data_IF_862049268584
#
_entry.id   IF_862049268584
#
_cell.length_a   1.000
_cell.length_b   1.000
_cell.length_c   1.000
_cell.angle_alpha   90.00
_cell.angle_beta   90.00
_cell.angle_gamma   90.00
#
_symmetry.space_group_name_H-M   'P 1'
#
loop_
_entity.id
_entity.type
_entity.pdbx_description
1 polymer ?
#
# COMPACT_ATOMS: atom_id res chain seq x y z
N UNK A 1 -12.69 -12.36 35.01
CA UNK A 1 -12.39 -11.59 33.84
C UNK A 1 -14.18 -12.11 32.46
N UNK A 2 -14.66 -10.74 32.67
CA UNK A 2 -16.11 -11.00 31.18
C UNK A 2 -15.30 -10.40 30.32
N UNK A 3 -14.61 -11.56 29.34
CA UNK A 3 -14.55 -11.19 27.81
C UNK A 3 -15.96 -10.11 27.26
N UNK A 4 -15.45 -8.89 26.83
CA UNK A 4 -16.41 -7.93 26.09
C UNK A 4 -16.84 -9.05 24.95
N UNK A 5 -18.63 -8.98 24.43
CA UNK A 5 -18.57 -9.50 23.29
C UNK A 5 -18.40 -8.49 22.36
N UNK A 6 -17.57 -8.75 21.23
CA UNK A 6 -17.01 -8.21 20.45
C UNK A 6 -16.85 -9.50 19.00
N UNK A 7 -17.99 -8.19 18.00
CA UNK A 7 -18.05 -8.81 16.93
C UNK A 7 -17.76 -7.64 15.68
N UNK A 8 -17.26 -8.09 15.08
CA UNK A 8 -16.78 -7.49 13.77
C UNK A 8 -16.69 -8.10 12.24
N UNK A 9 -17.34 -7.92 10.90
CA UNK A 9 -17.04 -8.43 10.27
C UNK A 9 -15.97 -7.87 9.18
N UNK A 10 -15.22 -8.96 9.02
CA UNK A 10 -13.87 -8.23 8.09
C UNK A 10 -13.92 -8.42 6.97
N UNK A 11 -12.66 -7.98 5.24
CA UNK A 11 -12.97 -8.42 4.38
C UNK A 11 -12.55 -7.37 3.73
N UNK A 12 -11.95 -7.97 2.70
CA UNK A 12 -10.86 -7.31 1.61
C UNK A 12 -10.83 -7.65 0.24
N UNK A 13 -10.73 -6.50 -1.14
CA UNK A 13 -11.37 -6.95 -1.44
C UNK A 13 -10.08 -5.60 -2.65
N UNK A 14 -9.42 -6.64 -3.50
CA UNK A 14 -8.17 -5.80 -4.46
C UNK A 14 -8.46 -5.94 -5.83
N UNK A 15 -8.12 -5.10 -6.41
CA UNK A 15 -8.36 -5.01 -8.28
C UNK A 15 -6.67 -4.79 -8.58
N UNK A 16 -6.16 -5.00 -10.08
CA UNK A 16 -4.81 -4.83 -10.34
C UNK A 16 -5.15 -4.33 -11.67
N UNK A 17 -4.59 -3.61 -12.15
CA UNK A 17 -4.83 -3.10 -13.75
C UNK A 17 -3.41 -2.41 -13.98
N UNK A 18 -3.37 -3.08 -15.22
CA UNK A 18 -1.53 -2.73 -16.45
C UNK A 18 -2.55 -2.18 -17.78
N UNK A 19 -2.02 -0.98 -17.32
CA UNK A 19 -2.55 0.02 -18.63
C UNK A 19 -2.12 0.02 -19.62
N UNK A 20 -2.25 -0.54 -21.27
CA UNK A 20 -1.48 -0.82 -22.24
C UNK A 20 -0.85 -0.05 -22.51
N UNK A 21 -1.50 1.49 -22.48
CA UNK A 21 -0.43 2.97 -22.63
C UNK A 21 0.51 3.29 -21.74
N UNK A 22 1.27 2.59 -20.97
CA UNK A 22 2.37 2.14 -19.68
C UNK A 22 2.55 1.13 -19.38
N UNK A 23 3.76 1.22 -20.12
CA UNK A 23 4.46 -0.23 -19.83
C UNK A 23 5.16 -0.18 -18.55
N UNK A 24 4.77 -1.56 -18.11
CA UNK A 24 6.08 -1.89 -16.75
C UNK A 24 4.76 -0.80 -15.54
N UNK A 25 4.11 -0.33 -15.41
CA UNK A 25 2.99 0.09 -14.67
C UNK A 25 2.02 -0.28 -14.21
N UNK A 26 2.06 -0.59 -12.78
CA UNK A 26 1.24 -1.03 -11.93
C UNK A 26 -0.23 -0.49 -11.34
N UNK A 27 -1.70 -0.60 -11.30
CA UNK A 27 -2.39 0.34 -11.05
C UNK A 27 -2.71 -0.72 -9.93
N UNK A 28 -2.70 -0.43 -8.37
CA UNK A 28 -3.47 -1.23 -7.57
C UNK A 28 -4.59 -0.32 -6.76
N UNK A 29 -5.78 -0.98 -6.91
CA UNK A 29 -7.20 -0.75 -5.57
C UNK A 29 -7.31 -1.83 -4.64
N UNK A 30 -7.17 -1.19 -3.78
CA UNK A 30 -7.97 -2.07 -2.49
C UNK A 30 -9.03 -1.55 -1.52
N UNK A 31 -9.84 -2.38 -1.01
CA UNK A 31 -10.85 -1.28 -0.16
C UNK A 31 -11.12 -2.61 0.86
N UNK A 32 -11.57 -2.50 2.14
CA UNK A 32 -11.21 -3.38 3.18
C UNK A 32 -12.16 -2.76 4.52
N UNK A 33 -12.18 -4.03 5.35
CA UNK A 33 -12.63 -3.50 6.73
C UNK A 33 -12.09 -4.58 7.52
N UNK A 34 -11.40 -3.45 8.47
CA UNK A 34 -10.37 -4.25 9.35
C UNK A 34 -10.86 -4.10 10.95
N UNK A 35 -9.74 -4.82 11.87
CA UNK A 35 -10.65 -5.58 13.00
C UNK A 35 -10.99 -4.43 13.74
N UNK A 36 -10.68 -3.24 13.77
CA UNK A 36 -11.49 -2.05 14.56
C UNK A 36 -12.66 -1.63 13.75
N UNK A 37 -13.18 -2.06 12.98
CA UNK A 37 -14.40 -1.83 12.07
C UNK A 37 -14.36 -0.68 11.38
N UNK A 38 -12.82 0.01 11.49
CA UNK A 38 -12.49 1.17 10.37
C UNK A 38 -12.62 0.35 8.74
N UNK A 39 -13.39 1.00 8.15
CA UNK A 39 -13.22 0.81 6.09
C UNK A 39 -12.17 1.55 6.21
N UNK A 40 -11.64 1.12 4.71
CA UNK A 40 -10.20 1.91 4.22
C UNK A 40 -10.60 1.77 2.56
N UNK A 41 -9.65 2.40 1.79
CA UNK A 41 -9.91 2.05 0.48
C UNK A 41 -8.42 2.55 0.06
N UNK A 42 -6.99 1.66 -0.59
CA UNK A 42 -6.20 2.79 -1.36
C UNK A 42 -5.89 2.19 -2.36
N UNK A 43 -5.97 2.92 -3.32
CA UNK A 43 -4.68 3.27 -4.91
C UNK A 43 -3.48 3.52 -4.50
N UNK A 44 -3.12 2.45 -5.38
CA UNK A 44 -1.50 2.70 -5.27
C UNK A 44 -0.83 2.60 -7.12
N UNK A 45 0.08 3.29 -7.49
CA UNK A 45 0.41 3.31 -8.83
C UNK A 45 2.13 2.68 -8.99
N UNK A 46 2.52 2.43 -9.28
CA UNK A 46 3.60 2.24 -9.29
C UNK A 46 4.59 1.14 -10.86
N UNK A 47 5.46 2.04 -11.17
CA UNK A 47 6.37 1.92 -12.20
C UNK A 47 7.47 1.20 -11.88
N UNK A 48 8.06 -0.42 -12.64
CA UNK A 48 9.24 -1.11 -12.83
C UNK A 48 9.83 -0.96 -13.82
N UNK A 49 11.57 -0.07 -13.76
CA UNK A 49 12.02 -0.44 -14.70
C UNK A 49 12.87 -1.54 -14.62
N UNK A 50 13.09 -1.58 -16.45
CA UNK A 50 14.28 -2.88 -16.31
C UNK A 50 15.08 -3.59 -15.43
N UNK A 51 15.76 -2.41 -15.00
CA UNK A 51 16.79 -2.94 -13.35
C UNK A 51 16.02 -2.89 -12.61
N UNK A 52 15.20 -3.62 -12.43
CA UNK A 52 14.45 -3.90 -11.24
C UNK A 52 13.75 -3.05 -10.31
N UNK A 53 14.37 -1.78 -10.65
CA UNK A 53 13.98 -1.19 -9.22
C UNK A 53 12.51 -0.96 -9.57
N UNK A 54 11.67 -0.25 -8.36
CA UNK A 54 10.73 0.21 -8.32
C UNK A 54 9.89 1.82 -8.05
N UNK A 55 9.56 2.58 -8.71
CA UNK A 55 8.83 3.95 -7.88
C UNK A 55 7.32 3.70 -8.09
N UNK A 56 6.84 3.84 -6.53
CA UNK A 56 5.53 3.75 -6.39
C UNK A 56 4.98 4.96 -5.73
N UNK A 57 3.65 5.45 -5.37
CA UNK A 57 2.88 6.40 -4.62
C UNK A 57 1.31 5.45 -4.56
N UNK A 58 1.21 5.83 -3.08
CA UNK A 58 -0.36 5.59 -2.91
C UNK A 58 -0.51 6.51 -1.79
N UNK A 59 -2.30 6.31 -1.81
CA UNK A 59 -2.94 7.23 -0.75
C UNK A 59 -4.26 6.57 -0.70
N UNK A 60 -4.37 6.52 0.67
CA UNK A 60 -4.92 5.87 1.47
C UNK A 60 -6.48 6.70 2.05
N UNK A 61 -7.50 6.65 1.93
CA UNK A 61 -8.57 6.61 2.49
C UNK A 61 -9.10 5.64 3.83
N UNK A 62 -9.75 6.61 5.02
CA UNK A 62 -10.34 6.02 5.59
C UNK A 62 -11.67 6.86 6.54
N UNK A 63 -12.58 6.00 6.75
CA UNK A 63 -13.69 6.04 7.05
C UNK A 63 -14.13 6.98 8.77
N UNK A 64 -13.15 6.77 9.26
CA UNK A 64 -12.49 7.25 11.01
C UNK A 64 -12.61 8.96 10.66
N UNK A 65 -13.14 9.33 12.05
CA UNK A 65 -13.69 10.26 12.27
C UNK A 65 -12.19 11.32 12.59
N UNK A 66 -12.05 12.19 11.92
CA UNK A 66 -11.01 13.09 12.29
C UNK A 66 -10.79 13.56 13.77
N UNK A 67 -11.54 13.47 14.72
CA UNK A 67 -11.53 13.59 15.86
C UNK A 67 -11.02 12.62 16.86
N UNK A 68 -10.71 11.57 16.26
CA UNK A 68 -10.38 9.92 17.12
C UNK A 68 -8.31 10.15 16.45
N UNK A 69 -8.38 10.87 15.28
CA UNK A 69 -6.94 10.25 14.68
C UNK A 69 -5.58 11.70 14.60
N UNK A 70 -6.59 13.03 14.53
CA UNK A 70 -5.66 14.58 14.23
C UNK A 70 -5.25 14.35 12.80
N UNK A 71 -5.37 15.12 12.34
CA UNK A 71 -4.69 15.70 11.21
C UNK A 71 -4.67 14.65 9.78
N UNK A 72 -5.84 13.57 9.46
CA UNK A 72 -6.01 13.57 7.95
C UNK A 72 -7.15 11.99 7.78
N UNK A 73 -8.42 12.10 7.45
CA UNK A 73 -8.73 11.11 7.05
C UNK A 73 -8.03 10.06 5.99
N UNK A 74 -6.53 10.74 5.80
CA UNK A 74 -6.12 10.66 4.08
C UNK A 74 -4.24 10.58 4.25
N UNK A 75 -4.10 9.46 4.00
CA UNK A 75 -2.66 9.11 4.38
C UNK A 75 -2.21 8.94 2.89
N UNK A 76 -0.54 9.64 2.64
CA UNK A 76 -0.23 9.30 1.31
C UNK A 76 1.34 9.16 1.09
N UNK A 77 1.82 8.51 0.45
CA UNK A 77 3.01 8.40 0.28
C UNK A 77 3.69 8.16 -1.11
N UNK A 78 4.88 8.16 -1.18
CA UNK A 78 5.64 7.78 -2.18
C UNK A 78 6.81 7.07 -1.75
N UNK A 79 7.46 5.98 -2.87
CA UNK A 79 8.74 5.00 -2.27
C UNK A 79 9.41 4.93 -3.63
N UNK A 80 10.08 4.47 -3.43
CA UNK A 80 11.55 4.07 -4.15
C UNK A 80 12.06 2.53 -4.04
N UNK A 81 12.06 1.33 -4.45
CA UNK A 81 12.68 0.09 -3.55
C UNK A 81 13.58 -0.41 -5.30
N UNK A 82 14.87 -0.41 -4.56
CA UNK A 82 16.15 -0.95 -5.17
C UNK A 82 16.27 -2.23 -5.20
N UNK A 83 16.35 -3.32 -5.35
CA UNK A 83 16.80 -4.69 -5.42
C UNK A 83 18.33 -4.85 -5.60
N UNK A 84 18.61 -5.46 -4.60
CA UNK A 84 20.26 -5.43 -4.14
C UNK A 84 20.87 -6.72 -4.76
N UNK A 85 20.48 -7.18 -5.67
CA UNK A 85 21.27 -8.40 -6.43
C UNK A 85 21.97 -7.22 -7.56
N UNK A 86 21.91 -6.09 -7.85
CA UNK A 86 22.39 -5.20 -8.53
C UNK A 86 23.58 -5.04 -8.07
N UNK A 87 23.67 -5.28 -6.75
CA UNK A 87 25.41 -4.84 -5.84
C UNK A 87 25.62 -6.03 -5.19
N UNK A 88 25.56 -7.61 -5.56
CA UNK A 88 25.63 -8.43 -5.08
C UNK A 88 26.63 -9.14 -6.02
N UNK A 89 27.17 -10.34 -5.45
CA UNK A 89 28.08 -11.23 -6.09
C UNK A 89 27.19 -12.56 -6.38
N UNK A 90 25.74 -12.36 -6.00
CA UNK A 90 25.16 -13.78 -5.84
C UNK A 90 23.86 -13.36 -6.22
N UNK A 91 22.70 -14.26 -6.43
CA UNK A 91 21.51 -14.07 -6.82
C UNK A 91 20.93 -13.70 -5.43
N UNK A 92 20.07 -12.69 -5.28
CA UNK A 92 19.34 -12.29 -4.06
C UNK A 92 17.84 -12.02 -4.24
N UNK A 93 16.97 -12.48 -3.41
CA UNK A 93 15.74 -11.56 -3.42
C UNK A 93 15.34 -9.96 -2.71
N UNK A 94 16.59 -9.92 -1.58
CA UNK A 94 16.29 -8.74 -1.06
C UNK A 94 16.57 -7.12 -1.79
N UNK A 95 15.68 -6.27 -1.34
CA UNK A 95 15.35 -5.14 -1.63
C UNK A 95 15.56 -4.42 -0.77
N UNK A 96 16.21 -2.98 -1.03
CA UNK A 96 16.67 -1.55 -0.43
C UNK A 96 15.06 -0.79 -0.78
N UNK A 97 14.28 -0.17 -0.05
CA UNK A 97 13.03 0.07 0.22
C UNK A 97 13.52 1.61 1.13
N UNK A 98 13.20 2.94 0.67
CA UNK A 98 12.99 4.13 1.00
C UNK A 98 11.45 4.77 0.50
N UNK A 99 10.84 5.41 1.74
CA UNK A 99 9.51 6.09 1.69
C UNK A 99 9.25 7.13 2.59
N UNK A 100 8.64 8.07 2.07
CA UNK A 100 7.90 8.91 2.46
C UNK A 100 6.75 8.96 2.47
N UNK A 101 6.30 9.21 3.89
CA UNK A 101 4.74 9.51 4.10
C UNK A 101 4.07 10.59 4.77
N UNK A 102 3.24 10.42 4.14
CA UNK A 102 1.66 12.20 4.86
C UNK A 102 0.88 12.13 4.87
#
# INVERSE_FOLDING_TARGET
MKFTDYSVKTGHLTAYWTPSFAQDVLVKASVGQYLAGDKGGTLEIAKRFDSGVVVGGYATITNVSKEEYGEGDFTKGVYVSVPLDLFSSGPTRSRAAIGWAA
#
